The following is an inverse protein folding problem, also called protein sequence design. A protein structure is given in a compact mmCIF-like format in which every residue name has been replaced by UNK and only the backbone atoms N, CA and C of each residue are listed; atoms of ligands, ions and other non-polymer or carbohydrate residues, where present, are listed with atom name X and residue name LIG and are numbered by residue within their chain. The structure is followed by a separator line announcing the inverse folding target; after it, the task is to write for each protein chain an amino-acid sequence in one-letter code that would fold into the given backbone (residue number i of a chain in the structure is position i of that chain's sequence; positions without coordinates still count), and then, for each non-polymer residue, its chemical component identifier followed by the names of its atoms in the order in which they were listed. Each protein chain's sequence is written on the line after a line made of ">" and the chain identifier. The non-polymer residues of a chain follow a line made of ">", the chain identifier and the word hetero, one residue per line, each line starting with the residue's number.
data_IF_440697669227
#
_entry.id   IF_440697669227
#
_cell.length_a   1.000
_cell.length_b   1.000
_cell.length_c   1.000
_cell.angle_alpha   90.00
_cell.angle_beta   90.00
_cell.angle_gamma   90.00
#
_symmetry.space_group_name_H-M   'P 1'
#
loop_
_entity.id
_entity.type
_entity.pdbx_description
1 polymer ?
#
# COMPACT_ATOMS: atom_id res chain seq x y z
N UNK A 1 3.14 -16.27 5.20
CA UNK A 1 3.40 -14.66 4.59
C UNK A 1 4.72 -14.39 4.69
N UNK A 2 5.39 -13.94 3.64
CA UNK A 2 6.74 -13.61 3.99
C UNK A 2 6.53 -12.03 4.86
N UNK A 3 8.33 -11.55 4.99
CA UNK A 3 8.26 -10.34 5.83
C UNK A 3 7.88 -9.12 5.69
N UNK A 4 6.96 -9.54 4.62
CA UNK A 4 6.32 -7.74 3.78
C UNK A 4 5.45 -7.40 4.78
N UNK A 5 4.65 -8.08 5.55
CA UNK A 5 3.99 -7.95 6.66
C UNK A 5 4.37 -8.95 7.63
N UNK A 6 4.68 -7.95 8.64
CA UNK A 6 5.19 -7.96 10.27
C UNK A 6 4.34 -7.83 11.53
N UNK A 7 4.37 -8.96 12.82
CA UNK A 7 3.45 -8.06 13.65
C UNK A 7 4.15 -7.63 15.15
N UNK A 8 3.75 -7.43 15.96
CA UNK A 8 3.51 -6.23 16.95
C UNK A 8 4.93 -7.22 17.52
N UNK A 9 5.50 -8.02 16.91
CA UNK A 9 6.65 -9.23 18.11
C UNK A 9 7.80 -8.47 17.33
N UNK A 10 7.39 -9.10 16.14
CA UNK A 10 8.77 -8.45 14.84
C UNK A 10 9.24 -7.43 15.59
N UNK A 11 8.31 -6.05 15.80
CA UNK A 11 8.29 -4.24 15.56
C UNK A 11 9.03 -4.26 16.82
N UNK A 12 8.77 -5.33 17.87
CA UNK A 12 9.50 -4.89 19.80
C UNK A 12 10.90 -5.14 19.66
N UNK A 13 11.26 -6.69 19.02
CA UNK A 13 12.32 -6.92 18.95
C UNK A 13 13.33 -5.65 18.08
N UNK A 14 12.76 -5.25 17.58
CA UNK A 14 13.35 -3.69 16.84
C UNK A 14 13.55 -2.70 16.90
N UNK A 15 12.39 -2.51 17.72
CA UNK A 15 12.32 -0.54 17.98
C UNK A 15 13.63 -0.38 18.63
N UNK A 16 14.76 -0.56 18.93
CA UNK A 16 15.93 0.24 19.09
C UNK A 16 17.32 -0.46 18.55
N UNK A 17 16.48 -1.01 16.81
CA UNK A 17 17.25 -0.87 16.29
C UNK A 17 17.57 0.44 15.14
N UNK A 18 18.96 0.92 14.88
CA UNK A 18 19.34 1.85 14.06
C UNK A 18 18.80 1.98 12.63
N UNK A 19 18.86 0.94 12.26
CA UNK A 19 18.86 0.05 10.47
C UNK A 19 17.08 -0.09 10.64
N UNK A 20 16.20 0.32 11.67
CA UNK A 20 14.78 0.13 11.22
C UNK A 20 13.70 1.82 11.58
N UNK A 21 13.34 1.94 10.62
CA UNK A 21 12.39 3.09 10.94
C UNK A 21 10.73 2.83 10.98
N UNK A 22 10.43 3.15 12.24
CA UNK A 22 9.16 3.01 12.37
C UNK A 22 8.35 4.16 11.76
N UNK A 23 7.55 3.74 10.80
CA UNK A 23 6.66 4.89 10.12
C UNK A 23 5.02 5.23 10.61
N UNK A 24 4.75 6.55 11.13
CA UNK A 24 3.31 6.96 11.08
C UNK A 24 2.76 7.15 10.30
N UNK A 25 1.77 7.19 9.72
CA UNK A 25 1.18 7.58 8.38
C UNK A 25 -0.13 8.19 8.83
N UNK A 26 -0.43 8.12 9.95
CA UNK A 26 -2.06 8.63 10.64
C UNK A 26 -1.68 9.86 10.49
N UNK A 27 -3.04 10.69 10.97
CA UNK A 27 -2.71 12.11 10.69
C UNK A 27 -1.66 12.94 12.05
N UNK A 28 -1.04 13.80 11.43
CA UNK A 28 -0.44 14.50 12.69
C UNK A 28 -1.26 14.69 14.23
N UNK A 29 -2.30 15.09 14.44
CA UNK A 29 -2.99 14.91 15.55
C UNK A 29 -3.42 13.94 16.42
N UNK A 30 -3.63 12.66 15.34
CA UNK A 30 -3.39 11.29 16.22
C UNK A 30 -1.46 10.72 16.80
N UNK A 31 -0.88 11.17 16.00
CA UNK A 31 0.65 11.05 16.29
C UNK A 31 0.68 12.08 17.52
N UNK A 32 0.81 12.87 17.27
CA UNK A 32 1.08 14.04 18.61
C UNK A 32 0.07 13.99 19.69
N UNK A 33 -1.29 14.03 19.53
CA UNK A 33 -2.72 14.04 20.81
C UNK A 33 -2.80 13.11 21.18
N UNK A 34 -3.03 11.48 20.48
CA UNK A 34 -3.25 10.09 20.50
C UNK A 34 -2.16 9.51 21.29
N UNK A 35 -0.67 9.56 20.49
CA UNK A 35 0.40 9.11 20.63
C UNK A 35 0.57 7.87 19.39
N UNK A 36 1.84 7.68 19.88
CA UNK A 36 2.60 6.35 18.72
C UNK A 36 3.45 5.74 19.01
N UNK A 37 3.76 4.60 18.17
CA UNK A 37 4.79 3.93 18.76
C UNK A 37 6.07 4.30 19.24
N UNK A 38 6.55 4.00 20.22
CA UNK A 38 8.23 4.76 20.26
C UNK A 38 9.12 4.29 19.27
N UNK A 39 9.64 5.87 19.07
CA UNK A 39 10.57 5.68 18.24
C UNK A 39 10.04 6.28 16.93
N UNK A 40 8.67 5.93 16.23
CA UNK A 40 7.84 6.35 15.30
C UNK A 40 8.59 7.65 14.89
N UNK A 41 8.74 8.04 13.27
CA UNK A 41 8.70 9.10 12.93
C UNK A 41 7.11 9.39 12.35
N UNK A 42 6.78 10.55 11.80
CA UNK A 42 5.44 10.89 11.36
C UNK A 42 5.45 11.21 10.12
N UNK A 43 4.90 10.85 9.19
CA UNK A 43 4.80 10.72 7.53
C UNK A 43 3.30 11.02 7.11
N UNK A 44 2.39 11.94 7.84
CA UNK A 44 1.12 11.81 7.46
C UNK A 44 0.61 11.84 5.87
N UNK A 45 -0.49 10.49 5.86
CA UNK A 45 -0.63 10.18 4.31
C UNK A 45 -0.69 11.26 3.28
N UNK A 46 -1.38 12.62 3.55
CA UNK A 46 -0.87 13.33 2.72
C UNK A 46 -0.41 14.21 2.40
N UNK A 47 1.43 13.82 3.07
CA UNK A 47 2.55 14.38 2.52
C UNK A 47 3.18 13.39 1.74
N UNK A 48 2.61 12.22 1.37
CA UNK A 48 3.18 11.35 0.18
C UNK A 48 2.69 11.05 -1.23
N UNK A 49 1.72 11.84 -1.43
CA UNK A 49 0.28 11.80 -2.59
C UNK A 49 1.04 13.48 -3.31
N UNK A 50 0.45 13.23 -4.65
CA UNK A 50 0.44 14.83 -5.72
C UNK A 50 -0.34 15.61 -4.85
N UNK A 51 -0.36 16.85 -4.76
CA UNK A 51 -0.88 18.06 -3.81
C UNK A 51 -2.00 18.01 -5.13
N UNK A 52 -3.61 18.84 -4.62
CA UNK A 52 -4.45 18.96 -5.47
C UNK A 52 -4.45 20.32 -6.60
N UNK A 53 -3.41 20.27 -7.06
CA UNK A 53 -2.83 21.53 -8.07
C UNK A 53 -3.49 21.16 -9.28
N UNK A 54 -3.81 20.28 -9.53
CA UNK A 54 -4.64 19.35 -10.82
C UNK A 54 -5.45 18.14 -10.15
N UNK A 55 -6.44 18.36 -10.71
CA UNK A 55 -7.31 17.13 -10.52
C UNK A 55 -7.55 16.12 -10.73
N UNK A 56 -6.21 16.06 -12.13
CA UNK A 56 -5.90 14.71 -12.77
C UNK A 56 -4.74 13.82 -11.83
N UNK A 57 -4.29 14.72 -10.96
CA UNK A 57 -3.15 14.23 -10.36
C UNK A 57 -3.05 14.01 -8.68
N UNK A 58 -4.23 14.80 -8.43
CA UNK A 58 -4.12 14.36 -7.06
C UNK A 58 -4.86 13.05 -6.12
N UNK A 59 -3.67 12.57 -5.07
CA UNK A 59 -4.01 11.43 -4.70
C UNK A 59 -2.48 10.36 -5.52
N UNK A 60 -1.99 10.72 -6.69
CA UNK A 60 -1.06 10.28 -7.36
C UNK A 60 0.51 10.32 -6.93
N UNK A 61 1.48 9.68 -7.60
CA UNK A 61 2.89 9.57 -6.49
C UNK A 61 2.95 10.83 -6.67
N UNK A 62 3.80 11.51 -5.14
CA UNK A 62 4.13 13.03 -5.43
C UNK A 62 5.54 13.28 -6.49
N UNK A 63 5.87 12.83 -6.97
CA UNK A 63 7.20 12.81 -7.40
C UNK A 63 8.63 12.47 -6.88
N UNK A 64 9.56 11.79 -7.31
CA UNK A 64 10.66 11.39 -6.80
C UNK A 64 11.73 12.47 -5.70
N UNK A 65 11.90 13.27 -6.33
CA UNK A 65 12.41 14.45 -5.48
C UNK A 65 11.82 14.97 -4.11
N UNK A 66 10.74 15.24 -4.35
CA UNK A 66 9.92 15.40 -3.01
C UNK A 66 9.69 14.27 -1.93
N UNK A 67 9.46 12.89 -2.59
CA UNK A 67 9.33 12.02 -1.61
C UNK A 67 10.80 11.16 -1.07
N UNK A 68 11.99 11.85 -1.81
CA UNK A 68 13.68 11.68 -1.30
C UNK A 68 13.56 12.94 -0.07
N UNK A 69 13.23 14.02 -0.70
CA UNK A 69 13.16 14.89 0.88
C UNK A 69 12.07 14.75 1.67
N UNK A 70 11.02 14.28 1.69
CA UNK A 70 10.53 13.84 2.78
C UNK A 70 10.93 12.20 3.73
N UNK A 71 11.37 11.47 3.02
CA UNK A 71 12.12 10.39 4.12
C UNK A 71 13.33 10.97 5.02
N UNK A 72 14.17 11.67 3.97
CA UNK A 72 15.46 11.91 3.88
C UNK A 72 15.47 12.95 5.69
N UNK A 73 14.21 13.73 5.30
CA UNK A 73 13.89 14.78 6.46
C UNK A 73 13.68 14.28 7.46
N UNK A 74 12.97 12.82 7.71
CA UNK A 74 12.49 12.07 8.60
C UNK A 74 13.47 11.03 9.10
N UNK A 75 14.70 11.30 8.17
CA UNK A 75 15.87 10.24 9.12
C UNK A 75 16.37 9.43 7.93
N UNK A 76 15.29 8.93 7.46
CA UNK A 76 14.92 7.42 7.09
C UNK A 76 16.02 7.51 5.41
N UNK A 77 17.28 6.22 5.57
CA UNK A 77 18.00 6.02 4.87
C UNK A 77 17.41 5.05 3.67
N UNK A 78 17.64 5.34 2.56
CA UNK A 78 17.55 4.10 1.58
C UNK A 78 17.87 2.64 2.11
N UNK A 79 18.83 2.91 2.26
CA UNK A 79 19.57 1.08 3.10
C UNK A 79 19.03 0.59 4.68
N UNK A 80 17.77 1.16 5.12
CA UNK A 80 16.51 0.60 6.25
C UNK A 80 15.99 0.45 6.02
N UNK A 81 15.36 -0.60 6.95
CA UNK A 81 13.92 -1.62 7.05
C UNK A 81 13.19 -0.60 7.43
N UNK A 82 12.27 -0.31 6.36
CA UNK A 82 10.94 0.82 6.39
C UNK A 82 9.61 -0.37 7.14
N UNK A 83 9.25 0.13 8.41
CA UNK A 83 8.33 -0.60 9.16
C UNK A 83 6.89 0.53 9.02
N UNK A 84 6.06 0.18 8.56
CA UNK A 84 4.59 1.25 8.23
C UNK A 84 3.41 0.77 8.82
N UNK A 85 2.70 1.62 9.54
CA UNK A 85 1.40 1.69 10.37
C UNK A 85 0.77 2.61 9.92
N UNK A 86 -0.56 2.43 10.47
CA UNK A 86 -1.81 3.33 10.24
C UNK A 86 -2.83 2.79 11.20
N UNK A 87 -3.95 3.05 11.34
CA UNK A 87 -5.05 2.64 12.41
C UNK A 87 -6.40 2.30 10.78
N UNK A 88 -6.55 2.47 10.20
CA UNK A 88 -7.00 1.94 8.82
C UNK A 88 -7.17 0.72 7.98
N UNK A 89 -6.51 -0.39 8.71
CA UNK A 89 -6.24 -1.57 8.67
C UNK A 89 -4.65 -2.20 8.12
N UNK A 90 -4.00 -0.87 7.53
CA UNK A 90 -2.75 -0.49 6.87
C UNK A 90 -3.01 -0.18 5.30
N UNK A 91 -4.12 0.07 4.98
CA UNK A 91 -4.43 1.05 3.74
C UNK A 91 -3.81 2.13 3.47
N UNK A 92 -3.37 2.82 3.94
CA UNK A 92 -2.45 4.21 4.12
C UNK A 92 -1.34 3.97 4.15
N UNK A 93 -0.43 2.92 4.82
CA UNK A 93 0.53 2.62 5.18
C UNK A 93 1.01 1.85 4.04
N UNK A 94 0.29 1.07 3.43
CA UNK A 94 0.88 0.03 1.79
C UNK A 94 0.81 0.84 1.28
N UNK A 95 0.16 2.40 1.14
CA UNK A 95 0.27 3.18 -0.12
C UNK A 95 1.99 4.04 -0.05
N UNK A 96 2.16 4.01 1.37
CA UNK A 96 3.75 4.84 1.63
C UNK A 96 5.21 3.52 1.03
N UNK A 97 4.69 2.88 1.48
CA UNK A 97 5.74 1.13 1.21
C UNK A 97 5.55 0.83 -0.15
N UNK A 98 4.58 0.79 -0.77
CA UNK A 98 4.60 0.64 -2.41
C UNK A 98 5.09 1.86 -3.02
N UNK A 99 4.89 3.38 -2.56
CA UNK A 99 5.99 4.10 -3.07
C UNK A 99 7.23 4.52 -2.92
N UNK A 100 7.44 3.78 -1.78
CA UNK A 100 8.89 3.36 -1.58
C UNK A 100 9.50 2.63 -2.57
N UNK A 101 8.93 1.15 -2.63
CA UNK A 101 8.96 0.58 -3.49
C UNK A 101 9.07 1.08 -5.06
N UNK A 102 8.33 2.10 -5.57
CA UNK A 102 8.16 2.22 -7.04
C UNK A 102 9.22 3.33 -7.23
N UNK A 103 9.85 3.51 -6.16
CA UNK A 103 11.24 4.96 -5.92
C UNK A 103 11.93 4.17 -5.73
N UNK A 104 12.38 2.85 -5.62
CA UNK A 104 13.34 2.16 -5.83
C UNK A 104 14.36 1.62 -4.14
N UNK A 105 13.44 1.90 -3.43
CA UNK A 105 13.67 0.99 -2.11
C UNK A 105 13.64 -0.43 -2.38
N UNK A 106 14.43 -1.50 -1.55
CA UNK A 106 14.20 -2.28 -1.53
C UNK A 106 13.42 -3.48 -1.14
N UNK A 107 12.19 -3.54 -1.70
CA UNK A 107 10.72 -4.89 -1.44
C UNK A 107 10.83 -5.05 -0.34
N UNK A 108 12.15 -6.07 -0.10
CA UNK A 108 12.88 -6.58 1.19
C UNK A 108 12.89 -6.13 2.40
N UNK A 109 13.05 -4.95 2.55
CA UNK A 109 13.42 -4.15 3.46
C UNK A 109 11.87 -2.94 4.18
N UNK A 110 10.86 -3.70 3.05
CA UNK A 110 9.36 -2.66 3.31
C UNK A 110 8.38 -3.72 3.53
N UNK A 111 8.11 -3.34 5.38
CA UNK A 111 7.54 -3.83 6.04
C UNK A 111 5.68 -3.29 6.19
N UNK A 112 4.56 -3.91 6.33
CA UNK A 112 3.48 -3.32 6.90
C UNK A 112 3.43 -4.26 8.61
N UNK A 113 2.85 -3.23 9.27
CA UNK A 113 2.78 -3.76 10.48
C UNK A 113 1.25 -4.02 10.54
N UNK A 114 1.10 -5.39 10.38
CA UNK A 114 -0.12 -6.42 10.67
C UNK A 114 -0.71 -6.05 12.35
N UNK A 115 -1.91 -5.54 12.13
CA UNK A 115 -2.76 -5.08 13.31
C UNK A 115 -2.97 -3.80 13.48
N UNK A 116 -2.32 -2.74 12.54
CA UNK A 116 -2.20 -1.44 12.70
C UNK A 116 -1.93 -0.96 14.15
N UNK A 117 -2.04 0.55 14.11
CA UNK A 117 -2.13 1.33 15.55
C UNK A 117 -2.72 0.24 16.81
N UNK A 118 -4.05 0.39 16.38
CA UNK A 118 -5.29 -0.34 17.43
C UNK A 118 -4.53 -1.47 18.28
N UNK A 119 -4.07 -2.49 17.36
CA UNK A 119 -3.38 -3.59 18.19
C UNK A 119 -2.32 -3.57 19.11
N UNK A 120 -1.26 -2.98 18.53
CA UNK A 120 -0.49 -2.29 18.83
C UNK A 120 -0.67 -1.74 20.70
N UNK A 121 -1.67 -0.40 20.65
CA UNK A 121 -2.06 -0.26 21.47
C UNK A 121 -2.80 -0.18 22.30
N UNK A 122 -3.35 -1.94 22.18
CA UNK A 122 -4.16 -2.74 23.27
C UNK A 122 -3.10 -3.05 24.60
N UNK A 123 -1.78 -3.24 23.73
CA UNK A 123 -0.55 -4.59 24.63
C UNK A 123 0.22 -4.05 24.81
N UNK A 124 0.62 -2.99 24.08
CA UNK A 124 2.35 -2.14 24.15
C UNK A 124 1.90 -1.24 24.79
N UNK A 125 3.13 -0.14 25.23
CA UNK A 125 3.54 1.22 25.40
C UNK A 125 3.22 1.66 24.17
N UNK A 126 2.69 3.25 24.48
CA UNK A 126 2.84 4.36 23.75
C UNK A 126 3.68 5.58 23.87
N UNK A 127 3.44 6.47 23.15
CA UNK A 127 4.39 7.72 23.66
C UNK A 127 3.64 9.16 22.63
N UNK A 128 3.63 10.33 22.85
CA UNK A 128 3.40 11.32 22.46
C UNK A 128 4.97 12.19 22.41
N UNK A 129 6.25 11.81 22.56
CA UNK A 129 7.57 12.28 23.03
C UNK A 129 8.02 11.78 21.13
N UNK A 130 8.14 12.94 20.59
CA UNK A 130 8.44 13.31 19.23
C UNK A 130 10.19 13.09 18.91
N UNK A 131 10.60 11.70 18.47
CA UNK A 131 11.68 11.26 18.15
C UNK A 131 12.66 12.24 17.77
N UNK A 132 14.05 12.52 17.90
CA UNK A 132 15.12 13.51 17.39
C UNK A 132 15.71 12.58 16.31
N UNK A 133 15.45 13.24 15.22
CA UNK A 133 16.10 12.40 13.78
C UNK A 133 17.13 13.07 13.27
N UNK A 134 18.19 12.80 13.07
CA UNK A 134 19.05 13.78 11.83
C UNK A 134 18.55 13.67 10.57
N UNK A 135 18.63 14.73 9.55
CA UNK A 135 18.54 14.63 7.93
C UNK A 135 19.49 13.98 7.63
N UNK A 136 19.22 13.42 6.71
CA UNK A 136 19.70 12.35 5.53
C UNK A 136 19.50 12.28 3.75
N UNK A 137 20.33 12.10 3.32
CA UNK A 137 19.99 11.76 2.39
C UNK A 137 19.38 10.73 1.65
N UNK A 138 18.16 10.57 0.89
CA UNK A 138 17.12 9.69 0.25
C UNK A 138 17.36 9.46 -1.05
N UNK A 139 17.76 8.60 -1.46
CA UNK A 139 17.85 8.99 -3.33
C UNK A 139 16.12 8.29 -3.92
N UNK A 140 15.50 8.82 -3.55
CA UNK A 140 14.23 8.32 -4.81
C UNK A 140 14.30 8.80 -6.02
N UNK A 141 14.05 6.93 -6.95
CA UNK A 141 13.90 7.52 -8.03
C UNK A 141 13.30 6.01 -8.85
N UNK A 142 12.49 6.06 -10.03
CA UNK A 142 12.02 5.03 -10.32
C UNK A 142 12.89 3.96 -10.83
N UNK A 143 12.57 2.89 -10.57
CA UNK A 143 12.97 1.50 -11.00
C UNK A 143 12.50 1.80 -12.62
N UNK A 144 13.57 0.40 -13.14
CA UNK A 144 13.32 0.25 -15.00
C UNK A 144 12.14 -1.19 -14.49
N UNK A 145 12.11 -1.55 -13.40
CA UNK A 145 11.35 -2.86 -13.53
C UNK A 145 10.66 -2.51 -12.56
N UNK A 146 9.85 -1.32 -12.38
CA UNK A 146 8.65 -1.27 -11.80
C UNK A 146 7.00 -2.27 -11.77
N UNK A 147 6.40 -2.47 -11.22
CA UNK A 147 4.98 -2.89 -11.28
C UNK A 147 4.36 -1.69 -12.09
N UNK A 148 4.13 -0.83 -12.39
CA UNK A 148 3.51 0.19 -12.65
C UNK A 148 3.43 -0.06 -13.95
N UNK A 149 1.64 0.33 -14.23
CA UNK A 149 0.94 0.23 -15.74
C UNK A 149 0.47 1.64 -16.27
N UNK A 150 -0.09 1.39 -17.45
CA UNK A 150 -1.09 2.23 -17.84
C UNK A 150 -2.00 1.98 -18.25
N UNK A 151 -2.79 2.70 -19.04
CA UNK A 151 -4.56 1.96 -19.46
C UNK A 151 -4.06 1.05 -20.42
N UNK A 152 -3.31 1.34 -21.78
CA UNK A 152 -2.57 0.39 -22.78
C UNK A 152 -2.97 -0.98 -21.98
N UNK A 153 -1.80 -1.09 -21.20
CA UNK A 153 -1.51 -2.31 -20.70
C UNK A 153 -2.86 -3.03 -19.90
N UNK A 154 -3.46 -2.07 -19.14
CA UNK A 154 -4.58 -2.67 -18.95
C UNK A 154 -5.19 -2.93 -20.37
N UNK A 155 -5.80 -2.99 -21.15
CA UNK A 155 -6.73 -3.28 -21.86
C UNK A 155 -6.00 -4.85 -22.37
N UNK A 156 -4.59 -4.71 -23.09
CA UNK A 156 -3.99 -5.62 -23.41
C UNK A 156 -4.30 -6.66 -22.16
N UNK A 157 -4.21 -6.51 -21.11
CA UNK A 157 -4.56 -7.67 -19.82
C UNK A 157 -6.18 -8.21 -20.02
N UNK A 158 -6.75 -7.57 -20.29
CA UNK A 158 -8.24 -8.02 -20.69
C UNK A 158 -8.46 -8.88 -21.64
N UNK A 159 -7.60 -9.27 -22.60
CA UNK A 159 -7.52 -10.06 -23.98
C UNK A 159 -6.89 -11.40 -23.59
N UNK A 160 -5.75 -11.01 -22.63
CA UNK A 160 -4.79 -11.91 -21.68
C UNK A 160 -5.24 -13.31 -21.15
N UNK A 161 -5.25 -14.74 -21.73
CA UNK A 161 -5.57 -15.44 -20.92
C UNK A 161 -5.03 -15.97 -19.40
N UNK A 162 -3.68 -15.36 -19.54
CA UNK A 162 -2.67 -15.74 -18.61
C UNK A 162 -2.79 -14.02 -17.56
N UNK A 163 -3.61 -13.50 -17.69
CA UNK A 163 -3.67 -12.36 -17.16
C UNK A 163 -5.51 -12.37 -16.14
N UNK A 164 -5.30 -11.32 -15.07
CA UNK A 164 -6.58 -10.87 -14.33
C UNK A 164 -6.67 -9.62 -14.17
N UNK A 165 -7.80 -9.17 -14.38
CA UNK A 165 -7.98 -7.36 -14.20
C UNK A 165 -8.60 -7.70 -13.26
N UNK A 166 -8.60 -6.69 -11.98
CA UNK A 166 -9.00 -6.86 -10.00
C UNK A 166 -9.11 -5.41 -9.70
N UNK A 167 -10.71 -5.12 -10.03
CA UNK A 167 -11.13 -4.41 -8.66
C UNK A 167 -10.85 -4.19 -7.34
N UNK A 168 -10.27 -3.25 -6.53
CA UNK A 168 -10.06 -3.41 -5.31
C UNK A 168 -10.83 -2.65 -4.16
N UNK A 169 -11.99 -2.33 -5.36
CA UNK A 169 -13.14 -1.45 -4.45
C UNK A 169 -13.94 -1.67 -4.14
N UNK A 170 -15.11 -1.46 -2.73
CA UNK A 170 -16.42 -1.74 -2.51
C UNK A 170 -17.57 -2.06 -3.68
N UNK A 171 -18.09 -3.22 -3.08
CA UNK A 171 -19.33 -4.14 -3.95
C UNK A 171 -19.98 -2.90 -4.45
N UNK A 172 -20.46 -1.86 -3.89
CA UNK A 172 -21.44 -0.59 -4.32
C UNK A 172 -20.68 0.43 -5.60
N UNK A 173 -19.52 0.12 -5.40
CA UNK A 173 -19.00 1.12 -6.59
C UNK A 173 -18.16 0.27 -8.07
N UNK A 174 -18.20 -1.20 -7.40
CA UNK A 174 -18.24 -2.09 -8.72
C UNK A 174 -19.58 -2.47 -9.20
N UNK A 175 -20.26 -1.80 -8.46
CA UNK A 175 -21.91 -2.30 -9.57
C UNK A 175 -22.12 -0.99 -10.27
N UNK A 176 -21.93 0.42 -9.92
CA UNK A 176 -21.88 1.84 -10.42
C UNK A 176 -21.42 1.62 -11.34
N UNK A 177 -20.13 0.99 -11.63
CA UNK A 177 -19.06 0.86 -12.92
C UNK A 177 -18.12 0.17 -13.02
N UNK A 178 -17.44 -0.33 -13.35
CA UNK A 178 -16.11 -1.59 -13.62
C UNK A 178 -15.60 -1.43 -14.56
N UNK A 179 -14.44 -1.72 -14.95
CA UNK A 179 -13.65 -2.08 -16.19
C UNK A 179 -14.60 -3.47 -16.86
N UNK A 180 -15.07 -3.53 -17.99
CA UNK A 180 -15.42 -4.71 -18.20
C UNK A 180 -14.28 -6.28 -18.31
N UNK A 181 -14.87 -7.47 -17.56
CA UNK A 181 -14.51 -7.94 -17.66
C UNK A 181 -13.24 -8.29 -16.43
N UNK A 182 -13.39 -7.32 -15.43
CA UNK A 182 -12.85 -7.11 -14.18
C UNK A 182 -12.96 -8.36 -13.20
N UNK A 183 -12.74 -8.71 -12.11
CA UNK A 183 -13.00 -9.69 -11.13
C UNK A 183 -13.32 -8.21 -9.97
N UNK A 184 -13.98 -8.93 -9.26
CA UNK A 184 -14.01 -7.96 -8.04
C UNK A 184 -13.38 -8.56 -6.72
N UNK A 185 -12.37 -8.03 -5.96
CA UNK A 185 -11.67 -8.00 -4.44
C UNK A 185 -12.08 -7.10 -3.71
N UNK A 186 -12.87 -7.01 -3.04
CA UNK A 186 -12.95 -5.86 -1.90
C UNK A 186 -11.94 -5.90 -1.07
N UNK A 187 -10.72 -4.78 -1.20
CA UNK A 187 -9.64 -5.06 -0.32
C UNK A 187 -9.82 -5.07 1.38
N UNK A 188 -11.17 -5.09 1.78
CA UNK A 188 -11.45 -5.55 2.62
C UNK A 188 -11.32 -6.93 3.10
N UNK A 189 -12.27 -7.57 2.20
CA UNK A 189 -12.18 -9.08 2.57
C UNK A 189 -11.06 -9.63 2.83
N UNK A 190 -9.55 -9.04 2.41
CA UNK A 190 -8.42 -9.08 2.44
C UNK A 190 -7.81 -9.49 4.14
N UNK A 191 -9.05 -8.76 5.04
CA UNK A 191 -8.68 -8.24 6.39
C UNK A 191 -9.74 -9.13 7.61
N UNK A 192 -9.38 -9.12 9.00
CA UNK A 192 -10.36 -9.49 9.57
C UNK A 192 -10.73 -8.24 10.28
N UNK A 193 -11.39 -7.70 10.46
CA UNK A 193 -12.02 -6.80 10.95
C UNK A 193 -12.36 -6.33 12.26
N UNK A 194 -12.58 -7.65 13.01
CA UNK A 194 -12.98 -7.89 14.37
C UNK A 194 -11.19 -7.64 14.62
N UNK A 195 -10.41 -8.72 14.80
CA UNK A 195 -8.83 -8.89 15.03
C UNK A 195 -8.39 -7.75 14.62
N UNK A 196 -8.87 -6.69 13.67
CA UNK A 196 -7.59 -6.11 12.81
C UNK A 196 -6.93 -6.30 12.46
N UNK A 197 -6.34 -7.43 11.72
CA UNK A 197 -5.48 -7.85 11.40
C UNK A 197 -5.45 -8.47 9.55
N UNK A 198 -4.25 -8.97 9.08
CA UNK A 198 -4.55 -9.23 7.51
C UNK A 198 -5.09 -11.45 7.82
N UNK A 199 -6.20 -11.35 7.20
CA UNK A 199 -6.56 -12.72 7.16
C UNK A 199 -5.28 -14.00 7.43
N UNK A 200 -5.98 -14.76 7.78
CA UNK A 200 -4.51 -16.13 8.00
C UNK A 200 -4.50 -16.54 6.56
N UNK A 201 -2.86 -16.44 6.17
CA UNK A 201 -2.97 -17.08 4.86
C UNK A 201 -3.75 -18.31 3.86
N UNK A 202 -4.48 -19.51 4.95
CA UNK A 202 -4.97 -20.24 3.97
C UNK A 202 -6.45 -19.59 3.81
N UNK A 203 -6.82 -19.09 4.50
CA UNK A 203 -7.87 -18.24 4.17
C UNK A 203 -8.07 -17.39 2.54
N UNK A 204 -6.70 -16.83 2.80
CA UNK A 204 -6.91 -15.57 1.86
C UNK A 204 -6.50 -16.33 0.34
N UNK A 205 -5.77 -17.26 0.66
CA UNK A 205 -5.18 -18.29 -0.78
C UNK A 205 -6.88 -18.84 -1.45
N UNK A 206 -7.67 -19.81 -0.46
CA UNK A 206 -8.97 -19.58 -0.83
C UNK A 206 -9.72 -19.11 -1.63
N UNK A 207 -9.90 -17.62 -1.00
CA UNK A 207 -10.62 -16.78 -1.40
C UNK A 207 -10.13 -15.76 -2.65
N UNK A 208 -8.76 -16.19 -2.95
CA UNK A 208 -8.41 -15.57 -4.25
C UNK A 208 -8.05 -16.96 -5.50
N UNK A 209 -8.63 -18.16 -4.88
CA UNK A 209 -8.80 -19.03 -5.74
C UNK A 209 -9.97 -19.03 -5.91
N UNK A 210 -10.98 -18.84 -5.45
CA UNK A 210 -12.72 -18.61 -5.99
C UNK A 210 -12.52 -17.65 -6.83
N UNK A 211 -12.02 -16.80 -7.04
CA UNK A 211 -11.74 -15.66 -7.93
C UNK A 211 -11.54 -15.71 -9.07
N UNK A 212 -10.31 -16.61 -9.50
CA UNK A 212 -9.85 -17.06 -10.41
C UNK A 212 -8.16 -15.94 -10.33
N UNK A 213 -7.89 -15.27 -9.03
CA UNK A 213 -6.75 -14.82 -9.19
C UNK A 213 -5.85 -16.16 -8.20
N UNK A 214 -5.03 -16.51 -9.25
CA UNK A 214 -3.89 -17.84 -8.73
C UNK A 214 -2.46 -17.40 -9.27
N UNK A 215 -1.65 -17.79 -8.01
CA UNK A 215 -0.05 -17.75 -8.56
C UNK A 215 0.08 -18.50 -9.90
N UNK A 216 0.65 -17.34 -10.79
CA UNK A 216 0.95 -17.74 -12.03
C UNK A 216 0.18 -17.18 -13.32
N UNK A 217 -0.67 -16.59 -12.97
CA UNK A 217 -1.64 -15.61 -13.37
C UNK A 217 -1.07 -13.81 -13.14
N UNK A 218 -0.70 -13.31 -14.51
CA UNK A 218 -0.43 -11.68 -14.01
C UNK A 218 -2.16 -11.13 -13.33
N UNK A 219 -1.75 -10.60 -12.15
CA UNK A 219 -3.07 -9.94 -11.44
C UNK A 219 -2.46 -8.19 -11.77
N UNK A 220 -3.73 -7.82 -12.36
CA UNK A 220 -3.65 -6.42 -12.71
C UNK A 220 -4.70 -5.52 -11.59
N UNK A 221 -4.36 -4.88 -10.78
CA UNK A 221 -4.58 -4.19 -10.05
C UNK A 221 -4.94 -2.70 -10.06
N UNK A 222 -6.87 -2.30 -9.66
CA UNK A 222 -6.90 -0.91 -10.00
C UNK A 222 -7.89 -0.78 -8.85
N UNK A 223 -8.50 0.72 -8.80
CA UNK A 223 -9.07 1.19 -7.76
C UNK A 223 -9.79 2.49 -8.07
N UNK A 224 -9.96 3.66 -7.66
CA UNK A 224 -9.77 4.59 -8.14
C UNK A 224 -9.12 5.73 -7.58
N UNK A 225 -7.81 5.66 -6.69
CA UNK A 225 -7.01 6.12 -6.22
C UNK A 225 -5.82 5.57 -5.77
N UNK A 226 -5.53 4.82 -6.06
CA UNK A 226 -4.49 3.92 -5.92
C UNK A 226 -4.17 3.77 -4.56
N UNK A 227 -4.84 4.04 -3.12
CA UNK A 227 -4.48 3.40 -1.87
C UNK A 227 -4.90 2.21 -1.98
N UNK A 228 -5.93 1.85 -2.36
CA UNK A 228 -6.98 0.37 -1.91
C UNK A 228 -5.83 -0.62 -2.95
N UNK A 229 -5.52 -0.54 -3.93
CA UNK A 229 -4.59 -1.62 -4.70
C UNK A 229 -3.18 -1.83 -3.85
N UNK A 230 -2.53 -0.33 -3.48
CA UNK A 230 -1.52 -0.57 -2.61
C UNK A 230 -1.37 -1.42 -1.20
N UNK A 231 -2.72 -1.75 -0.60
CA UNK A 231 -2.82 -2.69 0.19
C UNK A 231 -3.02 -4.12 0.00
N UNK A 232 -3.92 -4.30 -1.38
CA UNK A 232 -3.71 -5.66 -1.99
C UNK A 232 -2.86 -6.17 -2.72
N UNK A 233 -2.23 -4.89 -3.32
CA UNK A 233 -0.53 -5.49 -3.92
C UNK A 233 0.38 -5.78 -2.56
N UNK A 234 0.72 -5.50 -1.76
CA UNK A 234 1.49 -5.88 -0.45
C UNK A 234 0.84 -7.49 -0.03
N UNK A 235 -0.68 -7.38 0.24
CA UNK A 235 -1.06 -8.73 0.77
C UNK A 235 -0.37 -9.77 -0.72
N UNK A 236 -0.23 -9.93 -1.57
CA UNK A 236 -0.27 -10.46 -3.43
C UNK A 236 0.94 -10.91 -2.78
N UNK A 237 2.06 -9.91 -2.81
CA UNK A 237 3.37 -9.77 -2.46
C UNK A 237 3.73 -10.75 -1.34
N UNK A 238 3.02 -10.31 -0.01
CA UNK A 238 3.70 -11.21 0.93
C UNK A 238 2.75 -12.84 1.01
N UNK A 239 1.94 -13.18 -0.25
CA UNK A 239 1.69 -14.45 -0.54
C UNK A 239 2.61 -15.12 -1.34
N UNK A 240 3.86 -14.43 -2.28
CA UNK A 240 4.23 -14.76 -2.92
C UNK A 240 4.05 -14.68 -4.74
N UNK A 241 2.79 -13.91 -5.02
CA UNK A 241 2.85 -13.65 -6.56
C UNK A 241 3.57 -12.64 -6.86
N UNK A 242 4.60 -13.10 -7.83
CA UNK A 242 5.44 -12.51 -8.05
C UNK A 242 5.01 -11.46 -9.46
N UNK A 243 3.83 -12.13 -10.01
CA UNK A 243 3.24 -10.77 -11.39
C UNK A 243 2.21 -10.55 -10.99
N UNK A 244 2.38 -9.18 -10.33
CA UNK A 244 1.64 -8.51 -9.97
C UNK A 244 1.61 -6.57 -10.28
N UNK A 245 0.60 -6.16 -11.20
CA UNK A 245 1.01 -5.03 -12.04
C UNK A 245 -0.12 -4.02 -11.06
N UNK A 246 -0.19 -3.08 -11.22
CA UNK A 246 -0.04 -1.74 -10.61
C UNK A 246 -0.80 -0.22 -11.19
N UNK A 247 -2.16 -0.35 -11.88
CA UNK A 247 -2.74 0.55 -12.21
C UNK A 247 -3.17 1.51 -11.52
N UNK A 248 -1.65 2.91 -11.53
CA UNK A 248 -2.11 4.29 -10.41
C UNK A 248 -3.04 5.00 -10.78
N UNK A 249 -3.56 5.04 -12.21
CA UNK A 249 -4.46 5.98 -12.67
C UNK A 249 -6.08 5.57 -12.70
N UNK A 250 -5.89 4.00 -12.14
CA UNK A 250 -7.71 3.45 -11.80
C UNK A 250 -8.32 3.49 -12.79
N UNK A 251 -9.60 3.70 -12.29
CA UNK A 251 -10.99 3.88 -13.06
C UNK A 251 -10.70 5.07 -13.14
N UNK A 252 -10.74 6.05 -12.84
CA UNK A 252 -10.83 7.43 -13.20
C UNK A 252 -9.78 7.96 -14.18
N UNK A 253 -8.71 7.19 -14.61
CA UNK A 253 -7.95 7.64 -15.42
C UNK A 253 -8.76 6.54 -17.10
N UNK A 254 -9.19 5.89 -16.21
CA UNK A 254 -9.76 5.07 -17.50
C UNK A 254 -10.58 5.19 -18.04
N UNK A 255 -11.84 6.17 -17.35
CA UNK A 255 -12.94 6.43 -17.70
C UNK A 255 -12.51 7.99 -18.55
N UNK A 256 -11.24 8.76 -18.14
CA UNK A 256 -10.73 9.96 -18.89
C UNK A 256 -10.18 9.63 -20.55
N UNK A 257 -9.42 8.41 -20.20
CA UNK A 257 -9.64 8.08 -21.94
C UNK A 257 -10.04 7.27 -22.49
N UNK A 258 -11.23 7.35 -22.27
CA UNK A 258 -12.12 6.88 -22.96
C UNK A 258 -12.68 5.09 -22.93
N UNK A 259 -12.40 4.72 -22.10
CA UNK A 259 -12.36 3.17 -21.60
C UNK A 259 -13.67 2.47 -21.32
N UNK A 260 -13.71 1.47 -21.81
CA UNK A 260 -15.13 1.16 -21.48
C UNK A 260 -15.52 0.88 -20.24
N UNK A 261 -16.91 1.37 -19.87
CA UNK A 261 -17.77 0.92 -18.46
C UNK A 261 -19.27 -0.10 -18.87
N UNK A 262 -18.47 -0.98 -17.40
CA UNK A 262 -20.04 -1.72 -17.44
C UNK A 262 -20.07 -1.65 -15.99
N UNK A 263 -21.91 -1.65 -15.85
CA UNK A 263 -22.08 -1.78 -14.82
C UNK A 263 -22.88 -3.07 -14.07
N UNK A 264 -23.31 -3.42 -13.32
CA UNK A 264 -24.08 -4.35 -12.66
C UNK A 264 -23.17 -5.36 -11.72
N UNK A 265 -23.61 -6.56 -11.47
CA UNK A 265 -22.54 -7.41 -10.81
C UNK A 265 -22.01 -8.31 -11.63
#
# INVERSE_FOLDING_TARGET
>A
MNERIVDVEWVLKRLDDPDVAVVDVRDAWEYEGIGHIPGAVSLPFDSFRADEHGAAEAGMLPGADVFGELLGSAGIDSEDDIVAYDDTHGVFAARLLVTAELYGHDPLKLHLLDGDYSVWNRSQQTTTEVPTTNAVEYQARFREDVPLIGPDAVAAALEDPDAIVVDTREDWEYEEGHIPGAVRLDWRELVDTDARTIRPEAELRALLEERGIVPGKRAVLYCNTARRISHTYTVLRALGYSDVAFYEGSLTEWEREGGAIETGS
#
